data_IF_775086952008
#
_entry.id   IF_775086952008
#
_cell.length_a   1.000
_cell.length_b   1.000
_cell.length_c   1.000
_cell.angle_alpha   90.00
_cell.angle_beta   90.00
_cell.angle_gamma   90.00
#
_symmetry.space_group_name_H-M   'P 1'
#
loop_
_entity.id
_entity.type
_entity.pdbx_description
1 polymer ?
#
# COMPACT_ATOMS: atom_id res chain seq x y z
N UNK A 1 -4.83 8.14 11.30
CA UNK A 1 -4.65 6.86 10.73
C UNK A 1 -3.19 6.28 11.36
N UNK A 2 -2.41 4.97 11.32
CA UNK A 2 -2.02 4.73 12.53
C UNK A 2 -0.89 3.56 11.32
N UNK A 3 0.54 3.78 11.39
CA UNK A 3 1.36 2.94 10.86
C UNK A 3 1.42 1.31 11.11
N UNK A 4 1.38 0.45 10.63
CA UNK A 4 1.57 -0.84 11.04
C UNK A 4 2.87 -1.50 10.64
N UNK A 5 3.38 -0.75 9.51
CA UNK A 5 4.71 -1.61 8.86
C UNK A 5 5.40 -0.67 7.98
N UNK A 6 6.27 -1.50 7.16
CA UNK A 6 6.66 -1.19 5.68
C UNK A 6 6.30 -2.51 5.06
N UNK A 7 6.06 -1.48 3.67
CA UNK A 7 5.54 -2.95 2.68
C UNK A 7 5.37 -2.15 1.73
N UNK A 8 4.52 -2.81 1.14
CA UNK A 8 3.95 -2.72 -0.53
C UNK A 8 2.91 -1.93 -0.73
N UNK A 9 2.90 -0.45 -1.22
CA UNK A 9 1.05 0.18 -1.44
C UNK A 9 0.92 0.76 -3.08
N UNK A 10 0.37 1.06 -2.90
CA UNK A 10 -0.20 1.77 -4.44
C UNK A 10 0.30 2.86 -4.71
N UNK A 11 1.00 3.37 -5.70
CA UNK A 11 1.43 4.49 -6.07
C UNK A 11 0.86 6.07 -5.95
N UNK A 12 1.28 6.60 -5.31
CA UNK A 12 0.37 8.08 -5.39
C UNK A 12 0.12 8.56 -6.55
N UNK A 13 0.90 8.44 -7.52
CA UNK A 13 0.08 8.66 -8.70
C UNK A 13 -0.14 7.51 -9.51
N UNK A 14 -1.13 7.95 -9.88
CA UNK A 14 -1.76 6.45 -11.20
C UNK A 14 -0.80 6.15 -12.44
N UNK A 15 -0.60 4.91 -12.29
CA UNK A 15 0.11 4.71 -13.76
C UNK A 15 -1.08 3.98 -14.60
N UNK A 16 -1.00 5.12 -15.66
CA UNK A 16 -2.25 4.77 -16.68
C UNK A 16 -1.27 4.28 -17.91
N UNK A 17 -1.54 3.04 -18.93
CA UNK A 17 -1.38 2.50 -19.82
C UNK A 17 -2.09 3.28 -20.62
N UNK A 18 -1.38 3.72 -21.96
CA UNK A 18 -1.68 4.19 -22.97
C UNK A 18 -2.99 3.35 -23.94
N UNK A 19 -3.61 4.12 -24.16
CA UNK A 19 -4.09 3.23 -25.38
C UNK A 19 -3.54 3.02 -26.79
N UNK A 20 -3.69 1.26 -26.46
CA UNK A 20 -2.87 0.54 -27.38
C UNK A 20 -3.68 0.72 -28.68
N UNK A 21 -4.96 0.94 -29.12
CA UNK A 21 -5.68 0.57 -29.88
C UNK A 21 -6.10 -0.55 -29.86
N UNK A 22 -6.43 -1.02 -31.73
CA UNK A 22 -7.23 -2.98 -31.49
C UNK A 22 -5.59 -3.20 -31.61
N UNK A 23 -5.79 -4.91 -31.09
CA UNK A 23 -4.78 -5.49 -31.25
C UNK A 23 -4.13 -6.18 -32.13
N UNK A 24 -5.07 -6.18 -33.40
CA UNK A 24 -4.41 -6.48 -34.79
C UNK A 24 -3.62 -5.30 -35.22
N UNK A 25 -3.03 -4.31 -34.53
CA UNK A 25 -2.27 -3.32 -35.36
C UNK A 25 -0.82 -3.06 -34.70
N UNK A 26 -1.11 -3.42 -33.31
CA UNK A 26 0.02 -2.98 -31.88
C UNK A 26 0.74 -4.64 -32.15
N UNK A 27 2.40 -4.00 -32.37
CA UNK A 27 3.48 -5.24 -31.71
C UNK A 27 3.60 -5.42 -30.82
N UNK A 28 3.11 -7.05 -30.42
CA UNK A 28 2.99 -7.88 -29.53
C UNK A 28 4.08 -7.73 -28.17
N UNK A 29 5.11 -7.43 -28.65
CA UNK A 29 6.25 -7.14 -28.43
C UNK A 29 6.09 -5.71 -26.95
N UNK A 30 5.69 -4.75 -27.62
CA UNK A 30 5.71 -3.38 -27.01
C UNK A 30 4.56 -3.12 -26.11
N UNK A 31 3.28 -4.11 -26.44
CA UNK A 31 1.90 -4.65 -25.67
C UNK A 31 2.66 -4.86 -24.59
N UNK A 32 3.44 -6.03 -24.97
CA UNK A 32 3.81 -6.85 -23.46
C UNK A 32 4.99 -5.95 -22.63
N UNK A 33 5.50 -5.59 -23.33
CA UNK A 33 6.50 -4.27 -22.59
C UNK A 33 5.69 -3.60 -22.07
N UNK A 34 4.89 -2.92 -22.40
CA UNK A 34 3.77 -1.62 -21.83
C UNK A 34 3.09 -2.54 -20.82
N UNK A 35 2.51 -3.58 -20.96
CA UNK A 35 1.70 -3.91 -19.35
C UNK A 35 2.64 -4.52 -18.32
N UNK A 36 3.68 -4.98 -18.94
CA UNK A 36 4.94 -5.19 -17.38
C UNK A 36 5.16 -3.86 -17.02
N UNK A 37 5.86 -3.12 -17.97
CA UNK A 37 5.82 -1.46 -16.69
C UNK A 37 4.85 -1.14 -15.89
N UNK A 38 3.78 -0.85 -16.63
CA UNK A 38 2.60 -0.71 -15.89
C UNK A 38 2.55 -1.43 -14.24
N UNK A 39 2.21 -2.71 -14.85
CA UNK A 39 2.23 -3.63 -13.51
C UNK A 39 3.48 -3.40 -12.37
N UNK A 40 4.43 -3.20 -12.79
CA UNK A 40 5.86 -3.42 -12.01
C UNK A 40 6.04 -1.56 -11.45
N UNK A 41 5.45 -0.79 -12.30
CA UNK A 41 5.13 0.96 -11.76
C UNK A 41 4.19 1.33 -10.76
N UNK A 42 2.74 0.70 -10.86
CA UNK A 42 1.89 0.88 -10.18
C UNK A 42 2.37 0.80 -8.70
N UNK A 43 2.70 -0.59 -8.40
CA UNK A 43 3.37 -0.03 -6.89
C UNK A 43 4.63 0.21 -6.58
N UNK A 44 4.58 1.22 -5.07
CA UNK A 44 5.85 1.22 -4.29
C UNK A 44 6.34 0.21 -2.96
N UNK A 45 7.47 -0.37 -3.46
CA UNK A 45 8.10 -0.89 -1.94
C UNK A 45 8.43 -0.20 -1.30
N UNK A 46 8.36 -0.84 0.37
CA UNK A 46 9.61 -0.13 1.20
C UNK A 46 8.83 0.70 1.28
N UNK A 47 7.13 1.16 1.34
CA UNK A 47 7.19 2.58 2.47
C UNK A 47 6.38 2.01 3.77
N UNK A 48 5.92 2.94 4.19
CA UNK A 48 4.89 3.06 5.72
C UNK A 48 3.34 2.62 4.92
N UNK A 49 2.77 1.18 5.79
CA UNK A 49 1.70 0.63 5.78
C UNK A 49 0.92 1.56 6.60
N UNK A 50 -0.16 1.99 6.65
CA UNK A 50 -0.97 2.49 7.41
C UNK A 50 -3.01 1.85 7.35
N UNK A 51 -3.35 1.79 8.59
CA UNK A 51 -4.67 1.27 9.14
C UNK A 51 -5.28 2.26 9.13
N UNK A 52 -6.67 2.95 8.47
CA UNK A 52 -7.57 4.17 8.34
C UNK A 52 -8.05 4.02 9.82
N UNK A 53 -7.98 3.72 10.63
CA UNK A 53 -9.10 3.86 11.97
C UNK A 53 -9.83 4.78 12.17
N UNK A 54 -10.46 5.50 11.13
CA UNK A 54 -11.83 6.28 11.16
C UNK A 54 -12.43 5.45 10.75
N UNK A 55 -12.10 4.28 9.08
CA UNK A 55 -12.87 3.17 9.05
C UNK A 55 -12.93 1.89 9.29
N UNK A 56 -11.98 2.05 10.25
CA UNK A 56 -11.54 0.76 10.97
C UNK A 56 -12.28 0.45 12.46
N UNK A 57 -12.85 -0.08 12.39
CA UNK A 57 -13.98 -0.30 13.85
C UNK A 57 -12.91 -1.18 15.20
N UNK A 58 -12.96 -2.86 14.54
CA UNK A 58 -11.72 -3.31 15.35
C UNK A 58 -10.38 -3.77 14.81
N UNK A 59 -9.07 -3.46 15.38
CA UNK A 59 -8.52 -3.82 14.93
C UNK A 59 -7.63 -5.10 16.01
N UNK A 60 -7.26 -6.29 15.28
CA UNK A 60 -7.21 -7.31 15.70
C UNK A 60 -5.46 -7.48 16.23
N UNK A 61 -4.27 -7.54 16.82
CA UNK A 61 -3.60 -7.99 16.65
C UNK A 61 -2.75 -9.38 17.79
N UNK A 62 -2.59 -10.16 16.54
CA UNK A 62 -2.11 -11.64 16.97
C UNK A 62 -0.56 -11.99 17.15
N UNK A 63 -0.45 -13.24 18.03
CA UNK A 63 1.44 -13.77 17.91
C UNK A 63 1.35 -13.96 19.43
N UNK A 64 2.80 -13.55 19.72
CA UNK A 64 3.09 -13.64 21.14
C UNK A 64 2.95 -12.56 21.65
N UNK A 65 2.67 -12.42 22.97
CA UNK A 65 2.14 -11.74 23.99
C UNK A 65 2.77 -10.38 23.56
N UNK A 66 4.07 -10.41 23.92
CA UNK A 66 4.93 -9.55 24.19
C UNK A 66 5.31 -8.68 23.33
N UNK A 67 5.36 -9.31 22.03
CA UNK A 67 5.27 -8.58 20.92
C UNK A 67 3.98 -7.92 20.52
N UNK A 68 2.77 -8.64 20.51
CA UNK A 68 1.48 -8.43 20.00
C UNK A 68 1.23 -6.63 21.41
N UNK A 69 1.67 -6.59 22.56
CA UNK A 69 1.46 -5.66 23.04
C UNK A 69 2.69 -4.55 22.84
N UNK A 70 3.56 -4.83 22.65
CA UNK A 70 5.01 -3.76 21.78
C UNK A 70 4.22 -3.15 20.46
N UNK A 71 3.49 -3.71 19.74
CA UNK A 71 3.02 -3.40 18.87
C UNK A 71 1.64 -2.58 19.02
N UNK A 72 1.15 -2.92 20.07
CA UNK A 72 -0.67 -1.86 20.57
C UNK A 72 0.56 -1.05 20.97
N UNK A 73 0.93 -0.70 22.10
CA UNK A 73 1.80 0.43 22.37
C UNK A 73 2.40 1.54 21.33
N UNK A 74 3.28 1.06 20.33
CA UNK A 74 3.61 1.62 19.16
C UNK A 74 2.43 2.30 18.49
N UNK A 75 1.31 1.39 18.24
CA UNK A 75 0.34 2.46 17.44
C UNK A 75 -0.29 3.17 17.91
N UNK A 76 -0.73 2.91 19.70
CA UNK A 76 -1.27 4.02 20.00
C UNK A 76 -0.60 5.18 21.09
N UNK A 77 0.53 5.19 20.72
CA UNK A 77 1.63 5.80 20.93
C UNK A 77 1.45 7.17 20.20
N UNK A 78 1.55 6.32 18.30
CA UNK A 78 1.81 7.01 17.45
C UNK A 78 0.07 7.56 17.10
N UNK A 79 -0.94 6.93 17.37
CA UNK A 79 -2.23 7.88 17.31
C UNK A 79 -2.46 9.34 18.17
N UNK A 80 -1.70 9.01 19.50
CA UNK A 80 -2.06 10.23 20.47
C UNK A 80 -0.74 11.39 20.05
N UNK A 81 0.43 11.02 19.43
CA UNK A 81 1.30 12.16 19.03
C UNK A 81 0.82 12.99 18.07
N UNK A 82 0.10 12.14 17.21
CA UNK A 82 0.02 12.61 15.72
C UNK A 82 -1.73 13.40 16.00
N UNK A 83 -2.57 13.18 16.86
CA UNK A 83 -3.27 13.53 16.67
C UNK A 83 -3.97 14.18 17.84
N UNK A 84 -5.15 15.71 18.03
CA UNK A 84 -5.63 16.69 18.89
C UNK A 84 -6.33 15.35 19.69
N UNK A 85 -5.93 15.31 21.49
CA UNK A 85 -7.61 14.70 22.08
C UNK A 85 -8.95 14.82 21.70
#
# INVERSE_FOLDING_TARGET
AVRVGIGEQPSATTVVAPDLGTDDDADPVTTGAVRRLVHNRAPVGDVPVAVPLRSTRVLTIAGDPSVARSVARALVCQFAVLHHP
#
